data_IF_135328196965
#
_entry.id   IF_135328196965
#
_cell.length_a   1.000
_cell.length_b   1.000
_cell.length_c   1.000
_cell.angle_alpha   90.00
_cell.angle_beta   90.00
_cell.angle_gamma   90.00
#
_symmetry.space_group_name_H-M   'P 1'
#
loop_
_entity.id
_entity.type
_entity.pdbx_description
1 polymer ?
#
# COMPACT_ATOMS: atom_id res chain seq x y z
N UNK A 1 -5.73 -4.51 -60.21
CA UNK A 1 -6.80 -3.88 -60.26
C UNK A 1 -7.44 -3.95 -58.66
N UNK A 2 -7.27 -2.96 -57.70
CA UNK A 2 -7.84 -2.38 -56.82
C UNK A 2 -7.69 -3.48 -55.31
N UNK A 3 -7.53 -2.93 -53.99
CA UNK A 3 -6.73 -2.85 -53.30
C UNK A 3 -7.29 -3.21 -51.91
N UNK A 4 -6.05 -3.02 -51.04
CA UNK A 4 -6.43 -2.38 -49.54
C UNK A 4 -7.87 -2.95 -48.69
N UNK A 5 -6.84 -3.56 -47.71
CA UNK A 5 -7.83 -3.96 -46.57
C UNK A 5 -7.08 -4.29 -45.75
N UNK A 6 -5.85 -3.34 -45.49
CA UNK A 6 -6.12 -2.99 -43.63
C UNK A 6 -6.75 -3.82 -42.81
N UNK A 7 -6.33 -4.54 -42.35
CA UNK A 7 -6.17 -5.20 -40.79
C UNK A 7 -5.05 -5.50 -39.66
N UNK A 8 -4.82 -3.98 -39.43
CA UNK A 8 -3.59 -3.52 -38.69
C UNK A 8 -4.67 -4.19 -37.34
N UNK A 9 -4.22 -5.41 -37.03
CA UNK A 9 -4.09 -6.15 -35.42
C UNK A 9 -3.41 -5.29 -34.81
N UNK A 10 -4.20 -4.16 -34.02
CA UNK A 10 -3.96 -3.37 -32.71
C UNK A 10 -3.66 -4.41 -31.61
N UNK A 11 -2.41 -4.56 -31.45
CA UNK A 11 -2.36 -5.41 -30.18
C UNK A 11 -2.68 -4.38 -29.10
N UNK A 12 -3.04 -5.06 -28.14
CA UNK A 12 -3.71 -4.52 -26.97
C UNK A 12 -2.35 -4.82 -25.86
N UNK A 13 -1.28 -3.49 -26.03
CA UNK A 13 -0.68 -4.17 -25.00
C UNK A 13 -1.29 -3.96 -23.30
N UNK A 14 -1.60 -5.01 -23.02
CA UNK A 14 -1.63 -4.64 -21.25
C UNK A 14 -0.43 -4.03 -20.42
N UNK A 15 -0.05 -2.79 -19.96
CA UNK A 15 0.75 -2.23 -19.44
C UNK A 15 0.17 -2.43 -17.77
N UNK A 16 1.08 -3.70 -17.43
CA UNK A 16 1.22 -3.95 -16.41
C UNK A 16 2.08 -2.77 -15.30
N UNK A 17 1.16 -2.26 -14.78
CA UNK A 17 1.28 -0.86 -13.58
C UNK A 17 1.61 -1.84 -12.30
N UNK A 18 3.01 -1.59 -11.90
CA UNK A 18 3.37 -1.61 -10.95
C UNK A 18 3.44 -0.76 -9.81
N UNK A 19 2.54 -0.86 -9.01
CA UNK A 19 1.92 -0.19 -8.24
C UNK A 19 3.07 -0.04 -6.99
N UNK A 20 4.21 0.64 -7.00
CA UNK A 20 4.82 0.99 -6.13
C UNK A 20 4.40 0.88 -4.14
N UNK A 21 4.33 0.03 -3.55
CA UNK A 21 3.91 0.26 -2.33
C UNK A 21 4.89 1.03 -1.29
N UNK A 22 4.04 2.27 -1.14
CA UNK A 22 4.77 3.10 -0.53
C UNK A 22 5.80 2.70 0.65
N UNK A 23 7.02 2.36 0.84
CA UNK A 23 8.08 1.77 2.11
C UNK A 23 7.43 2.58 3.07
N UNK A 24 6.91 2.54 3.68
CA UNK A 24 7.21 2.63 5.23
C UNK A 24 8.13 3.12 6.14
N UNK A 25 8.72 4.32 6.89
CA UNK A 25 10.30 4.50 6.95
C UNK A 25 9.83 3.48 8.63
N UNK A 26 8.98 3.35 9.50
CA UNK A 26 8.98 2.47 10.71
C UNK A 26 7.66 1.60 11.04
N UNK A 27 7.31 0.22 11.16
CA UNK A 27 6.50 -0.62 11.57
C UNK A 27 6.33 -0.26 12.61
N UNK A 28 5.18 0.04 13.72
CA UNK A 28 5.33 -0.33 14.97
C UNK A 28 4.00 -1.72 14.95
N UNK A 29 4.65 -3.13 14.84
CA UNK A 29 3.44 -3.94 15.19
C UNK A 29 2.86 -4.39 16.07
N UNK A 30 1.85 -5.47 16.28
CA UNK A 30 1.27 -5.78 17.26
C UNK A 30 0.77 -5.22 18.95
N UNK A 31 1.26 -3.38 18.39
CA UNK A 31 1.14 -2.50 20.28
C UNK A 31 -0.52 -2.87 20.02
N UNK A 32 -0.69 -2.89 21.52
CA UNK A 32 -2.31 -2.27 21.92
C UNK A 32 -2.35 -0.60 21.75
N UNK A 33 -3.34 -0.02 21.28
CA UNK A 33 -3.39 1.57 20.75
C UNK A 33 -4.96 1.48 21.76
N UNK A 34 -4.22 3.13 22.92
CA UNK A 34 -5.76 3.61 23.02
C UNK A 34 -5.94 5.07 22.75
N UNK A 35 -7.44 4.86 22.14
CA UNK A 35 -7.07 6.19 21.43
C UNK A 35 -8.89 6.78 21.73
N UNK A 36 -9.06 8.20 22.39
CA UNK A 36 -9.81 7.86 23.30
C UNK A 36 -10.75 8.78 22.31
N UNK A 37 -10.33 9.75 21.09
CA UNK A 37 -11.18 10.23 20.22
C UNK A 37 -11.86 9.57 19.30
N UNK A 38 -11.44 8.40 19.20
CA UNK A 38 -12.30 7.00 18.10
C UNK A 38 -12.56 5.98 19.06
N UNK A 39 -12.81 5.98 20.38
CA UNK A 39 -13.10 4.87 21.51
C UNK A 39 -12.18 3.66 21.16
N UNK A 40 -11.09 3.83 20.50
CA UNK A 40 -10.35 2.44 20.23
C UNK A 40 -9.50 1.85 21.14
N UNK A 41 -9.96 1.11 21.89
CA UNK A 41 -9.21 0.13 21.94
C UNK A 41 -8.64 -1.70 21.77
N UNK A 42 -7.35 -1.39 20.98
CA UNK A 42 -6.84 -3.20 20.64
C UNK A 42 -5.84 -2.97 19.65
N UNK A 43 -5.43 -4.07 20.08
CA UNK A 43 -4.03 -4.60 19.24
C UNK A 43 -3.75 -3.90 17.46
N UNK A 44 -3.40 -3.26 17.29
CA UNK A 44 -2.99 -2.74 15.67
C UNK A 44 -1.38 -2.32 15.69
N UNK A 45 -1.09 -2.54 14.51
CA UNK A 45 -0.01 -2.27 13.55
C UNK A 45 0.02 -0.69 13.34
N UNK A 46 0.99 -0.01 13.27
CA UNK A 46 0.82 1.56 13.38
C UNK A 46 2.41 1.65 11.61
N UNK A 47 1.57 2.46 11.13
CA UNK A 47 2.87 2.98 9.72
C UNK A 47 3.23 4.11 10.27
N UNK A 48 4.75 4.59 9.63
CA UNK A 48 5.22 5.65 10.17
C UNK A 48 5.73 6.24 8.77
N UNK A 49 5.59 7.45 8.25
CA UNK A 49 6.34 8.02 7.15
C UNK A 49 6.81 9.25 7.55
N UNK A 50 7.84 9.72 7.22
CA UNK A 50 8.43 11.35 7.77
C UNK A 50 8.10 11.51 9.15
N UNK A 51 7.96 10.85 9.96
CA UNK A 51 7.64 11.19 11.34
C UNK A 51 6.61 11.23 11.68
N UNK A 52 5.32 10.89 10.68
CA UNK A 52 3.60 10.74 11.04
C UNK A 52 3.13 9.45 10.98
N UNK A 53 1.97 9.70 11.55
CA UNK A 53 1.66 7.88 11.18
C UNK A 53 0.84 8.43 9.82
N UNK A 54 0.96 7.58 9.45
CA UNK A 54 0.37 7.51 7.72
C UNK A 54 -0.97 6.46 7.55
N UNK A 55 -0.81 4.96 8.77
CA UNK A 55 -1.62 4.27 8.33
C UNK A 55 -1.83 3.69 10.44
N UNK A 56 -3.15 3.41 10.53
CA UNK A 56 -3.25 2.19 11.62
C UNK A 56 -4.11 1.83 11.19
N UNK A 57 -3.77 0.07 11.36
CA UNK A 57 -4.55 -1.42 10.82
C UNK A 57 -4.24 -2.26 11.62
N UNK A 58 -4.92 -3.29 11.40
CA UNK A 58 -4.60 -4.76 12.15
C UNK A 58 -4.72 -5.45 10.82
N UNK A 59 -3.88 -5.24 9.83
CA UNK A 59 -3.39 -6.03 8.53
C UNK A 59 -1.84 -5.84 8.98
N UNK A 60 -1.01 -6.53 7.97
CA UNK A 60 0.76 -6.57 8.50
C UNK A 60 1.09 -5.53 7.62
N UNK A 61 1.69 -4.77 7.74
CA UNK A 61 2.68 -3.67 7.10
C UNK A 61 3.86 -3.91 7.09
N UNK A 62 4.54 -3.41 5.95
CA UNK A 62 5.60 -3.27 5.45
C UNK A 62 6.62 -1.41 5.53
N UNK A 63 7.32 -1.71 6.30
CA UNK A 63 8.82 -0.63 6.35
C UNK A 63 9.83 -1.16 6.62
N UNK A 64 10.67 0.07 6.63
CA UNK A 64 12.50 -0.35 6.39
C UNK A 64 12.75 -0.23 7.91
N UNK A 65 12.38 -0.39 8.76
CA UNK A 65 12.41 -0.95 9.94
C UNK A 65 10.97 -1.04 10.43
N UNK A 66 10.88 -2.64 11.43
CA UNK A 66 9.72 -3.00 12.44
C UNK A 66 10.34 -3.00 13.59
N UNK A 67 9.50 -2.39 14.27
CA UNK A 67 9.43 -3.02 15.91
C UNK A 67 8.25 -3.90 16.56
N UNK A 68 8.53 -4.58 17.18
CA UNK A 68 7.09 -5.93 17.85
C UNK A 68 7.09 -5.09 18.82
N UNK A 69 5.93 -4.70 19.60
CA UNK A 69 5.47 -3.78 20.62
C UNK A 69 4.73 -4.62 21.53
#
# INVERSE_FOLDING_TARGET
>A
MHPLARALVIGIAVSCACVAAQTLDLVIANGRVLDPESGLDGVRNIGISNGRIVRITSDRLAGRSTIDA
#
